data_IF_782692548306
#
_entry.id   IF_782692548306
#
_cell.length_a   1.000
_cell.length_b   1.000
_cell.length_c   1.000
_cell.angle_alpha   90.00
_cell.angle_beta   90.00
_cell.angle_gamma   90.00
#
_symmetry.space_group_name_H-M   'P 1'
#
loop_
_entity.id
_entity.type
_entity.pdbx_description
1 polymer ?
#
# COMPACT_ATOMS: atom_id res chain seq x y z
N UNK A 1 -43.75 31.85 22.35
CA UNK A 1 -43.87 33.16 21.61
C UNK A 1 -42.14 33.53 22.69
N UNK A 2 -41.47 34.21 21.41
CA UNK A 2 -39.84 34.23 21.79
C UNK A 2 -39.78 35.69 21.09
N UNK A 3 -38.89 36.51 21.77
CA UNK A 3 -38.17 37.89 21.61
C UNK A 3 -37.83 38.36 20.60
N UNK A 4 -37.08 37.79 19.48
CA UNK A 4 -36.53 38.04 18.06
C UNK A 4 -35.91 35.86 17.90
N UNK A 5 -35.75 36.14 16.58
CA UNK A 5 -35.12 35.03 15.80
C UNK A 5 -33.42 34.61 16.70
N UNK A 6 -32.77 35.98 16.47
CA UNK A 6 -31.58 36.01 16.68
C UNK A 6 -31.65 35.69 18.39
N UNK A 7 -32.21 35.58 19.11
CA UNK A 7 -32.43 35.32 20.50
C UNK A 7 -32.67 33.22 20.86
N UNK A 8 -33.41 33.07 19.78
CA UNK A 8 -33.74 32.10 19.46
C UNK A 8 -33.20 30.45 19.75
N UNK A 9 -31.62 30.97 19.07
CA UNK A 9 -30.86 29.68 19.34
C UNK A 9 -29.34 30.49 19.07
N UNK A 10 -28.43 29.82 19.57
CA UNK A 10 -27.08 30.56 19.03
C UNK A 10 -26.60 30.72 17.92
N UNK A 11 -27.13 29.77 16.81
CA UNK A 11 -26.99 29.72 16.04
C UNK A 11 -27.92 29.44 14.54
N UNK A 12 -27.54 30.00 13.39
CA UNK A 12 -28.81 29.80 12.43
C UNK A 12 -29.21 28.27 12.40
N UNK A 13 -28.56 27.53 12.19
CA UNK A 13 -28.34 26.01 12.37
C UNK A 13 -29.65 25.33 13.43
N UNK A 14 -28.77 25.58 14.77
CA UNK A 14 -29.69 25.14 15.44
C UNK A 14 -31.38 26.03 16.05
N UNK A 15 -31.62 27.46 15.67
CA UNK A 15 -32.57 27.87 15.03
C UNK A 15 -33.52 26.92 14.14
N UNK A 16 -32.79 26.71 13.14
CA UNK A 16 -33.51 25.99 11.80
C UNK A 16 -33.89 24.54 12.36
N UNK A 17 -33.35 24.18 13.20
CA UNK A 17 -33.61 22.58 13.31
C UNK A 17 -34.95 22.88 13.93
N UNK A 18 -34.36 23.68 15.29
CA UNK A 18 -35.58 23.80 16.38
C UNK A 18 -37.38 24.41 15.95
N UNK A 19 -36.86 25.14 15.14
CA UNK A 19 -38.48 25.40 13.92
C UNK A 19 -39.05 24.45 13.29
N UNK A 20 -38.15 23.63 12.46
CA UNK A 20 -38.61 22.15 11.92
C UNK A 20 -39.26 20.96 12.90
N UNK A 21 -38.91 20.87 14.02
CA UNK A 21 -38.91 19.89 15.20
C UNK A 21 -40.35 20.59 15.36
N UNK A 22 -40.28 21.97 16.17
CA UNK A 22 -41.51 22.36 16.61
C UNK A 22 -42.74 22.39 15.58
N UNK A 23 -42.83 22.67 14.44
CA UNK A 23 -43.53 22.72 13.46
C UNK A 23 -43.85 21.07 12.96
N UNK A 24 -42.93 20.18 13.11
CA UNK A 24 -43.64 18.60 13.08
C UNK A 24 -44.26 18.17 14.23
N UNK A 25 -44.27 18.90 15.10
CA UNK A 25 -45.00 18.68 16.21
C UNK A 25 -46.00 19.72 16.85
N UNK A 26 -46.58 19.98 15.26
CA UNK A 26 -47.78 21.17 15.44
C UNK A 26 -47.52 22.14 16.42
N UNK A 27 -46.55 22.85 16.68
CA UNK A 27 -46.36 23.63 18.00
C UNK A 27 -45.80 25.05 16.84
N UNK A 28 -46.78 26.30 16.86
CA UNK A 28 -46.41 27.12 15.76
C UNK A 28 -45.52 28.23 16.95
N UNK A 29 -44.62 28.92 16.48
CA UNK A 29 -43.43 29.79 17.53
C UNK A 29 -43.89 31.36 17.19
N UNK A 30 -44.56 32.03 17.21
CA UNK A 30 -44.04 33.85 17.35
C UNK A 30 -43.15 34.58 17.71
N UNK A 31 -42.34 34.88 16.67
CA UNK A 31 -40.99 35.88 16.62
C UNK A 31 -41.79 37.59 16.81
N UNK A 32 -41.53 37.80 18.16
CA UNK A 32 -42.24 39.31 18.78
C UNK A 32 -41.46 40.19 18.01
N UNK A 33 -40.24 40.79 17.63
CA UNK A 33 -39.82 41.57 16.89
C UNK A 33 -39.48 41.46 16.11
N UNK A 34 -39.70 40.41 14.77
CA UNK A 34 -40.16 40.44 13.53
C UNK A 34 -41.59 40.23 13.10
N UNK A 35 -42.51 40.01 14.10
CA UNK A 35 -44.23 40.00 13.90
C UNK A 35 -44.17 39.08 13.05
N UNK A 36 -44.02 37.55 13.26
CA UNK A 36 -43.96 36.44 12.64
C UNK A 36 -44.15 35.20 13.03
N UNK A 37 -45.25 34.53 12.32
CA UNK A 37 -45.53 33.28 13.06
C UNK A 37 -45.20 32.31 12.34
N UNK A 38 -44.53 30.61 12.64
CA UNK A 38 -43.83 29.86 11.78
C UNK A 38 -44.89 29.38 10.89
N UNK A 39 -46.15 29.45 10.96
CA UNK A 39 -47.02 28.51 10.57
C UNK A 39 -47.37 29.45 8.90
N UNK A 40 -47.23 30.65 9.30
CA UNK A 40 -47.33 31.61 7.98
C UNK A 40 -46.52 31.74 6.93
N UNK A 41 -47.14 31.88 5.69
CA UNK A 41 -46.51 32.38 4.46
C UNK A 41 -44.85 33.03 4.82
N UNK A 42 -45.22 34.38 5.35
CA UNK A 42 -43.42 35.00 6.02
C UNK A 42 -42.71 33.88 6.95
N UNK A 43 -43.49 32.92 7.78
CA UNK A 43 -42.69 32.15 8.23
C UNK A 43 -41.90 30.91 7.77
N UNK A 44 -42.96 30.54 6.48
CA UNK A 44 -42.07 29.81 5.19
C UNK A 44 -40.64 30.42 4.55
N UNK A 45 -41.18 31.61 4.47
CA UNK A 45 -39.97 32.37 3.65
C UNK A 45 -38.79 32.47 4.35
N UNK A 46 -38.98 32.97 5.89
CA UNK A 46 -37.62 32.99 7.05
C UNK A 46 -37.07 31.62 7.14
N UNK A 47 -38.29 30.27 7.54
CA UNK A 47 -37.43 29.40 7.03
C UNK A 47 -36.50 28.74 5.76
N UNK A 48 -36.90 29.36 4.76
CA UNK A 48 -36.07 29.24 3.77
C UNK A 48 -35.01 29.75 3.68
N UNK A 49 -34.90 31.24 3.96
CA UNK A 49 -33.93 32.21 3.58
C UNK A 49 -32.98 31.77 4.92
N UNK A 50 -33.48 31.39 6.20
CA UNK A 50 -32.25 30.39 7.33
C UNK A 50 -31.63 29.46 6.56
N UNK A 51 -32.85 28.32 6.08
CA UNK A 51 -32.11 27.35 5.30
C UNK A 51 -30.81 27.70 4.62
N UNK A 52 -30.94 28.99 3.80
CA UNK A 52 -29.85 29.42 2.89
C UNK A 52 -28.87 29.77 3.81
N UNK A 53 -28.97 30.41 4.69
CA UNK A 53 -27.69 31.29 5.06
C UNK A 53 -27.41 30.08 6.24
N UNK A 54 -27.77 28.84 6.51
CA UNK A 54 -27.11 27.85 7.35
C UNK A 54 -26.32 27.08 5.96
N UNK A 55 -26.64 26.87 5.24
CA UNK A 55 -25.82 26.22 4.25
C UNK A 55 -24.74 26.91 3.76
N UNK A 56 -25.04 27.96 3.51
CA UNK A 56 -23.52 28.98 3.31
C UNK A 56 -22.75 29.27 4.77
N UNK A 57 -22.86 29.47 5.89
CA UNK A 57 -22.30 29.52 7.13
C UNK A 57 -21.47 28.14 6.84
N UNK A 58 -22.14 26.99 6.50
CA UNK A 58 -21.61 25.25 6.58
C UNK A 58 -20.82 25.41 5.74
N UNK A 59 -21.09 25.91 4.51
CA UNK A 59 -19.77 25.85 3.15
C UNK A 59 -19.04 26.49 3.62
N UNK A 60 -18.56 28.09 4.24
CA UNK A 60 -18.27 28.83 4.04
C UNK A 60 -16.85 28.54 5.33
N UNK A 61 -17.35 27.43 6.51
CA UNK A 61 -16.55 26.66 7.59
C UNK A 61 -15.89 25.50 6.76
N UNK A 62 -16.41 25.03 6.30
CA UNK A 62 -16.28 23.61 5.27
C UNK A 62 -14.72 24.14 4.76
N UNK A 63 -15.07 25.28 3.78
CA UNK A 63 -14.23 25.83 2.63
C UNK A 63 -12.95 26.30 3.68
N UNK A 64 -12.85 27.47 4.60
CA UNK A 64 -12.06 27.92 5.27
C UNK A 64 -11.37 26.28 5.95
N UNK A 65 -11.57 25.20 6.67
CA UNK A 65 -11.46 24.08 7.21
C UNK A 65 -10.44 23.84 5.91
N UNK A 66 -11.15 23.20 4.68
CA UNK A 66 -10.21 22.62 3.82
C UNK A 66 -8.80 23.54 3.78
N UNK A 67 -9.19 25.23 3.37
CA UNK A 67 -7.81 25.90 3.16
C UNK A 67 -6.85 25.53 4.14
N UNK A 68 -7.58 25.88 5.49
CA UNK A 68 -6.26 25.84 6.41
C UNK A 68 -5.49 24.11 6.47
N UNK A 69 -5.77 23.18 6.38
CA UNK A 69 -5.61 22.25 5.79
C UNK A 69 -4.62 21.84 4.58
N UNK A 70 -5.14 22.28 3.48
CA UNK A 70 -4.15 22.67 2.61
C UNK A 70 -2.81 23.06 2.42
N UNK A 71 -3.09 24.08 2.91
CA UNK A 71 -1.69 25.48 3.54
C UNK A 71 -0.68 24.57 4.52
N UNK A 72 -1.23 23.79 5.54
CA UNK A 72 -0.93 22.88 6.34
C UNK A 72 0.10 22.19 5.97
N UNK A 73 -0.06 21.26 4.35
CA UNK A 73 -0.14 20.50 3.85
C UNK A 73 1.29 21.04 2.46
N UNK A 74 1.25 22.00 2.60
CA UNK A 74 2.00 22.78 1.15
C UNK A 74 3.66 23.21 2.49
N UNK A 75 2.67 23.94 3.92
CA UNK A 75 3.98 24.06 4.50
C UNK A 75 4.52 22.27 4.88
N UNK A 76 4.23 21.45 4.54
CA UNK A 76 5.13 19.80 4.84
C UNK A 76 4.42 20.03 6.72
N UNK A 77 3.66 20.54 6.95
CA UNK A 77 3.56 20.07 8.34
C UNK A 77 2.22 18.77 8.45
N UNK A 78 3.27 17.55 8.76
CA UNK A 78 2.67 16.45 8.85
C UNK A 78 2.05 16.29 10.28
N UNK A 79 0.62 15.25 9.82
CA UNK A 79 -0.35 15.28 11.56
C UNK A 79 -0.34 13.12 11.09
N UNK A 80 -0.17 12.94 12.74
CA UNK A 80 -0.71 11.62 12.57
C UNK A 80 -1.52 11.35 13.42
N UNK A 81 -2.41 10.44 13.18
CA UNK A 81 -3.67 9.95 13.87
C UNK A 81 -3.55 9.01 14.96
N UNK A 82 -2.48 9.33 15.91
CA UNK A 82 -2.16 8.48 17.12
C UNK A 82 -3.15 7.99 18.11
N UNK A 83 -4.08 8.20 18.35
CA UNK A 83 -5.22 6.94 18.78
C UNK A 83 -5.45 5.72 17.80
N UNK A 84 -4.77 5.28 16.84
CA UNK A 84 -5.20 4.25 16.30
C UNK A 84 -3.94 4.03 15.00
N UNK A 85 -2.70 4.54 15.62
CA UNK A 85 -1.87 4.41 14.73
C UNK A 85 -0.19 3.96 15.43
N UNK A 86 -0.48 2.68 15.30
CA UNK A 86 0.83 1.44 15.85
C UNK A 86 2.47 2.10 15.75
N UNK A 87 2.69 2.14 17.46
CA UNK A 87 4.35 2.16 16.67
C UNK A 87 4.97 4.07 17.25
N UNK A 88 3.45 4.73 16.73
CA UNK A 88 4.00 6.23 17.24
C UNK A 88 3.15 6.66 18.46
N UNK A 89 3.42 7.75 19.03
CA UNK A 89 2.31 8.23 20.24
C UNK A 89 3.19 9.95 19.69
N UNK A 90 2.01 10.70 20.67
CA UNK A 90 2.73 12.28 20.53
C UNK A 90 3.58 12.21 21.50
N UNK A 91 4.62 12.48 21.32
CA UNK A 91 5.72 13.44 22.21
C UNK A 91 5.34 14.98 22.74
N UNK A 92 5.92 15.14 23.83
CA UNK A 92 5.83 16.57 24.07
C UNK A 92 5.91 18.08 23.13
N UNK A 93 7.07 17.61 22.28
CA UNK A 93 6.94 18.51 21.02
C UNK A 93 6.12 18.81 20.01
N UNK A 94 4.90 18.12 19.84
CA UNK A 94 4.18 17.28 19.39
C UNK A 94 3.85 16.87 18.13
N UNK A 95 5.72 16.56 17.73
CA UNK A 95 6.24 15.83 16.85
C UNK A 95 6.06 14.20 17.36
N UNK A 96 5.69 13.34 15.83
CA UNK A 96 5.75 11.80 16.40
C UNK A 96 7.26 11.25 17.54
N UNK A 97 7.03 10.22 18.42
CA UNK A 97 7.45 9.35 19.17
C UNK A 97 7.56 8.50 18.76
N UNK A 98 8.12 7.44 18.44
CA UNK A 98 8.33 5.87 18.56
C UNK A 98 7.91 5.22 20.02
N UNK A 99 7.01 4.35 19.87
CA UNK A 99 6.94 3.57 21.54
C UNK A 99 7.57 2.06 20.88
N UNK A 100 8.54 1.75 21.55
CA UNK A 100 9.27 0.51 21.17
C UNK A 100 8.56 -1.01 21.69
N UNK A 101 7.43 -0.60 21.94
CA UNK A 101 6.96 -2.20 22.27
C UNK A 101 6.58 -2.31 21.03
N UNK A 102 5.71 -0.98 20.43
CA UNK A 102 4.55 -0.92 19.21
C UNK A 102 5.31 -1.46 18.13
N UNK A 103 6.53 -0.38 17.84
CA UNK A 103 8.02 -0.93 16.63
C UNK A 103 8.11 -1.35 16.52
N UNK A 104 8.37 -2.81 17.79
CA UNK A 104 8.65 -4.29 17.33
C UNK A 104 7.40 -4.91 16.74
N UNK A 105 6.09 -4.76 17.01
CA UNK A 105 5.08 -5.44 16.78
C UNK A 105 5.50 -5.32 14.92
N UNK A 106 5.73 -3.41 14.76
CA UNK A 106 5.51 -3.38 13.26
C UNK A 106 6.58 -3.81 12.26
N UNK A 107 8.11 -4.02 13.07
CA UNK A 107 8.94 -4.68 12.74
C UNK A 107 8.58 -6.05 12.24
N UNK A 108 7.93 -7.04 12.98
CA UNK A 108 7.64 -8.40 13.09
C UNK A 108 6.59 -8.35 12.21
N UNK A 109 5.48 -7.79 11.67
CA UNK A 109 4.82 -7.48 10.77
C UNK A 109 5.88 -7.79 9.49
N UNK A 110 6.54 -6.61 9.09
CA UNK A 110 7.35 -6.34 7.83
C UNK A 110 8.38 -7.45 7.65
N UNK A 111 8.94 -8.09 8.75
CA UNK A 111 10.18 -9.49 8.57
C UNK A 111 8.62 -10.14 8.10
N UNK A 112 7.80 -10.77 8.92
CA UNK A 112 7.48 -12.00 8.57
C UNK A 112 6.53 -11.99 6.85
N UNK A 113 6.16 -10.55 6.58
CA UNK A 113 6.28 -10.87 5.22
C UNK A 113 7.20 -10.68 4.41
N UNK A 114 8.23 -10.15 4.74
CA UNK A 114 9.58 -10.45 4.12
C UNK A 114 9.78 -11.89 3.79
N UNK A 115 9.91 -12.59 4.65
CA UNK A 115 10.16 -14.13 4.69
C UNK A 115 9.29 -14.70 3.81
N UNK A 116 8.03 -13.94 3.21
CA UNK A 116 6.69 -14.82 2.62
C UNK A 116 5.76 -15.38 2.92
N UNK A 117 5.40 -14.75 4.12
CA UNK A 117 3.95 -15.03 4.84
C UNK A 117 3.29 -14.14 4.12
N UNK A 118 1.74 -14.57 4.05
CA UNK A 118 0.77 -13.88 3.39
C UNK A 118 0.01 -12.66 4.72
N UNK A 119 -0.47 -11.34 4.46
CA UNK A 119 -0.76 -10.89 5.51
C UNK A 119 -2.07 -11.41 5.94
N UNK A 120 -2.54 -12.13 5.65
CA UNK A 120 -3.59 -13.59 6.42
C UNK A 120 -3.16 -14.53 7.56
N UNK A 121 -2.13 -14.76 7.26
CA UNK A 121 -1.42 -15.86 8.10
C UNK A 121 -0.94 -14.85 9.12
N UNK A 122 0.09 -13.71 9.13
CA UNK A 122 0.78 -12.86 9.84
C UNK A 122 -0.72 -12.31 11.02
N UNK A 123 -1.79 -12.34 10.11
CA UNK A 123 -2.85 -11.73 11.22
C UNK A 123 -3.09 -12.88 12.04
N UNK A 124 -3.15 -13.97 11.57
CA UNK A 124 -3.41 -15.12 12.56
C UNK A 124 -2.03 -15.43 13.94
N UNK A 125 -1.08 -15.42 13.15
CA UNK A 125 -0.06 -15.24 14.19
C UNK A 125 -0.17 -14.16 15.53
N UNK A 126 -0.35 -13.16 15.06
CA UNK A 126 -1.02 -11.88 15.99
C UNK A 126 -1.63 -12.67 16.95
N UNK A 127 -2.80 -12.92 15.92
CA UNK A 127 -3.63 -12.81 16.98
C UNK A 127 -3.73 -14.05 18.15
N UNK A 128 -2.98 -15.08 17.53
CA UNK A 128 -2.59 -16.37 18.51
C UNK A 128 -1.61 -16.19 19.34
N UNK A 129 -0.75 -15.40 19.26
CA UNK A 129 0.40 -14.30 20.53
C UNK A 129 -0.57 -13.55 21.23
N UNK A 130 -1.92 -13.52 20.93
CA UNK A 130 -2.48 -12.43 21.84
C UNK A 130 -1.95 -11.02 21.48
N UNK A 131 -1.35 -10.30 20.77
CA UNK A 131 -0.50 -9.16 20.60
C UNK A 131 -2.45 -8.18 20.21
N UNK A 132 -2.44 -6.99 20.94
CA UNK A 132 -3.65 -6.33 20.26
C UNK A 132 -3.60 -5.65 19.32
N UNK A 133 -4.63 -5.65 18.67
CA UNK A 133 -4.69 -4.42 17.37
C UNK A 133 -4.45 -3.12 17.59
N UNK A 134 -3.90 -1.90 16.79
CA UNK A 134 -4.09 -0.61 16.66
C UNK A 134 -5.28 -0.19 17.14
N UNK A 135 -6.17 -1.04 17.23
CA UNK A 135 -7.67 -0.38 17.92
C UNK A 135 -8.16 -0.68 19.12
N UNK A 136 -7.14 -1.80 19.54
CA UNK A 136 -7.51 -2.54 21.13
C UNK A 136 -8.29 -3.91 20.44
N UNK A 137 -8.47 -4.42 20.12
CA UNK A 137 -9.22 -5.67 19.20
C UNK A 137 -8.13 -6.66 19.38
N UNK A 138 -8.76 -7.62 20.12
CA UNK A 138 -7.76 -9.04 20.36
C UNK A 138 -7.97 -9.90 18.57
N UNK A 139 -8.51 -9.66 17.53
CA UNK A 139 -8.32 -10.32 16.77
C UNK A 139 -8.04 -9.41 15.11
N UNK A 140 -6.75 -9.79 14.74
CA UNK A 140 -6.35 -9.14 13.55
C UNK A 140 -6.91 -9.36 12.31
N UNK A 141 -6.66 -8.69 11.60
CA UNK A 141 -7.70 -9.33 10.48
C UNK A 141 -6.35 -9.07 8.81
N UNK A 142 -6.52 -9.33 8.39
CA UNK A 142 -5.73 -9.20 6.85
C UNK A 142 -5.90 -7.45 6.29
N UNK A 143 -6.78 -6.73 6.64
CA UNK A 143 -6.34 -5.58 5.78
C UNK A 143 -5.71 -4.61 6.77
N UNK A 144 -5.71 -4.81 7.73
CA UNK A 144 -5.17 -4.38 9.06
C UNK A 144 -3.37 -4.31 8.65
N UNK A 145 -3.20 -5.83 8.49
CA UNK A 145 -1.92 -6.09 8.47
C UNK A 145 -1.94 -4.97 6.76
N UNK A 146 -2.30 -5.69 5.88
CA UNK A 146 -2.40 -5.14 4.99
C UNK A 146 -1.54 -3.37 5.21
N UNK A 147 -2.75 -2.73 5.85
CA UNK A 147 -2.93 -1.17 5.94
C UNK A 147 -1.21 -0.75 6.64
N UNK A 148 -0.84 -1.66 7.25
CA UNK A 148 0.59 -1.70 7.94
C UNK A 148 1.75 -1.65 7.34
N UNK A 149 1.76 -2.31 6.18
CA UNK A 149 2.80 -2.95 5.21
C UNK A 149 2.72 -2.22 3.73
N UNK A 150 1.73 -1.11 3.37
CA UNK A 150 1.89 -0.63 2.58
C UNK A 150 1.65 1.35 3.34
N UNK A 151 1.79 1.53 4.74
CA UNK A 151 1.75 2.63 5.05
C UNK A 151 3.25 3.31 4.79
N UNK A 152 3.22 4.45 3.94
CA UNK A 152 4.92 5.26 3.85
C UNK A 152 5.16 5.69 5.41
N UNK A 153 4.51 6.24 6.02
CA UNK A 153 4.73 6.64 7.38
C UNK A 153 5.84 5.96 8.07
N UNK A 154 5.37 4.60 8.19
CA UNK A 154 6.85 3.48 8.97
C UNK A 154 7.68 3.75 8.27
N UNK A 155 8.29 4.39 7.08
CA UNK A 155 9.53 4.58 6.72
C UNK A 155 10.36 5.55 6.99
N UNK A 156 8.85 6.92 7.89
CA UNK A 156 9.39 8.17 8.12
C UNK A 156 9.10 9.10 7.05
N UNK A 157 8.52 8.98 6.12
CA UNK A 157 7.89 9.24 5.02
C UNK A 157 6.35 10.01 5.42
N UNK A 158 6.06 11.03 4.34
CA UNK A 158 4.57 10.99 4.71
C UNK A 158 3.93 11.73 3.22
N UNK A 159 2.89 11.22 2.71
CA UNK A 159 1.84 11.34 1.37
C UNK A 159 0.65 12.31 1.76
N UNK A 160 0.80 13.58 1.84
CA UNK A 160 -0.52 14.05 2.26
C UNK A 160 -1.34 14.59 1.45
N UNK A 161 -2.98 14.67 1.72
CA UNK A 161 -3.78 14.88 1.12
C UNK A 161 -4.21 13.65 0.22
N UNK A 162 -4.18 12.65 0.86
CA UNK A 162 -4.39 10.97 -0.04
C UNK A 162 -5.92 10.88 -0.25
N UNK A 163 -6.97 11.80 0.51
CA UNK A 163 -8.15 12.11 0.16
C UNK A 163 -8.83 13.57 0.30
N UNK A 164 -9.69 13.96 -0.39
CA UNK A 164 -10.39 15.44 -0.30
C UNK A 164 -11.87 15.03 -0.04
N UNK A 165 -12.69 15.99 0.74
CA UNK A 165 -14.20 16.18 0.47
C UNK A 165 -14.36 16.10 -0.67
N UNK A 166 -15.58 15.40 -1.78
CA UNK A 166 -16.15 16.28 -2.68
C UNK A 166 -17.51 17.34 -1.99
N UNK A 167 -18.12 16.56 -1.76
CA UNK A 167 -19.08 17.50 -1.16
C UNK A 167 -19.68 17.99 0.43
N UNK A 168 -19.46 18.93 0.86
CA UNK A 168 -19.34 19.75 2.23
C UNK A 168 -20.96 19.07 2.93
N UNK A 169 -22.09 18.81 2.50
CA UNK A 169 -23.23 18.41 3.13
C UNK A 169 -22.89 16.95 3.01
N UNK A 170 -22.49 15.91 2.63
CA UNK A 170 -22.70 14.96 2.46
C UNK A 170 -21.58 14.48 2.84
N UNK A 171 -20.92 15.17 3.11
CA UNK A 171 -19.16 15.20 3.42
C UNK A 171 -18.44 13.62 2.68
N UNK A 172 -18.70 13.05 1.81
CA UNK A 172 -18.12 12.32 0.91
C UNK A 172 -16.85 12.19 0.39
N UNK A 173 -16.20 11.47 0.84
CA UNK A 173 -14.80 11.61 0.64
C UNK A 173 -14.55 10.81 -0.66
N UNK A 174 -13.20 11.16 -1.56
CA UNK A 174 -13.13 10.41 -2.18
C UNK A 174 -11.20 10.23 -2.15
N UNK A 175 -10.57 8.84 -2.90
CA UNK A 175 -9.48 9.03 -3.13
C UNK A 175 -8.77 10.28 -4.42
N UNK A 176 -8.06 10.74 -3.64
CA UNK A 176 -6.72 11.54 -4.39
C UNK A 176 -6.19 10.91 -5.61
N UNK A 177 -6.65 10.61 -7.10
CA UNK A 177 -6.04 10.23 -8.05
C UNK A 177 -5.28 11.64 -8.85
N UNK A 178 -4.89 12.87 -8.41
CA UNK A 178 -4.49 13.69 -8.95
C UNK A 178 -5.70 15.12 -8.97
N UNK A 179 -6.92 15.04 -8.73
CA UNK A 179 -7.85 15.81 -8.91
C UNK A 179 -7.41 17.07 -7.72
N UNK A 180 -6.64 16.86 -6.57
CA UNK A 180 -6.01 18.25 -5.97
C UNK A 180 -4.98 18.12 -5.65
N UNK A 181 -4.21 18.67 -5.44
CA UNK A 181 -2.47 18.88 -5.15
C UNK A 181 -2.24 18.05 -4.49
N UNK A 182 -1.18 16.66 -4.40
CA UNK A 182 -1.05 15.91 -3.17
C UNK A 182 0.43 16.56 -2.53
N UNK A 183 1.28 16.46 -1.46
CA UNK A 183 2.82 16.96 -0.90
C UNK A 183 2.67 15.27 -0.64
N UNK A 184 4.36 15.08 -0.42
CA UNK A 184 4.95 14.29 -0.12
C UNK A 184 5.82 15.05 0.65
N UNK A 185 6.19 14.78 2.20
CA UNK A 185 7.00 14.76 2.84
C UNK A 185 8.55 13.79 3.07
N UNK A 186 9.36 13.83 3.00
CA UNK A 186 10.21 12.67 3.14
C UNK A 186 11.19 12.75 4.55
N UNK A 187 11.37 12.20 5.50
CA UNK A 187 12.16 12.25 6.77
C UNK A 187 10.95 13.16 7.82
N UNK A 188 10.36 13.22 7.73
CA UNK A 188 8.91 14.10 8.12
C UNK A 188 8.97 13.93 9.85
N UNK A 189 9.43 12.19 9.75
CA UNK A 189 9.54 11.61 11.55
C UNK A 189 10.48 10.62 11.87
N UNK A 190 10.66 10.24 12.53
CA UNK A 190 11.88 9.13 12.88
C UNK A 190 11.25 7.83 12.49
N UNK A 191 11.71 6.85 11.15
CA UNK A 191 11.59 5.98 10.77
C UNK A 191 11.38 4.65 12.29
N UNK A 192 10.55 3.45 11.41
CA UNK A 192 10.62 2.29 12.37
C UNK A 192 10.83 1.33 11.35
N UNK A 193 10.57 1.23 10.12
CA UNK A 193 11.30 0.41 9.36
C UNK A 193 12.29 1.30 8.25
N UNK A 194 13.37 0.37 7.61
CA UNK A 194 14.27 1.29 6.13
C UNK A 194 13.56 1.48 5.15
N UNK A 195 13.95 2.63 4.71
CA UNK A 195 13.44 2.73 3.35
C UNK A 195 13.56 2.08 2.70
N UNK A 196 14.52 0.37 2.34
CA UNK A 196 15.13 -0.26 1.59
C UNK A 196 14.27 -1.83 1.64
N UNK A 197 13.33 -1.70 3.10
CA UNK A 197 13.01 -2.64 3.55
C UNK A 197 11.00 -2.67 3.14
N UNK A 198 10.76 -1.28 3.31
CA UNK A 198 9.83 -0.69 2.99
C UNK A 198 9.28 -1.14 1.18
N UNK A 199 10.66 -0.51 0.49
CA UNK A 199 10.54 -0.76 -0.91
C UNK A 199 10.29 -2.06 -1.62
N UNK A 200 11.15 -2.88 -0.83
CA UNK A 200 11.09 -4.32 -1.01
C UNK A 200 9.43 -4.83 -0.85
N UNK A 201 9.10 -4.44 0.01
CA UNK A 201 7.46 -5.08 0.69
C UNK A 201 6.67 -4.40 -0.35
N UNK A 202 6.77 -3.09 -0.89
CA UNK A 202 5.61 -2.61 -2.24
C UNK A 202 5.88 -3.41 -3.17
N UNK A 203 7.54 -3.84 -3.68
CA UNK A 203 8.22 -4.44 -4.72
C UNK A 203 7.20 -5.93 -5.05
N UNK A 204 7.12 -6.43 -3.61
CA UNK A 204 6.79 -7.77 -3.56
C UNK A 204 5.12 -7.26 -3.33
N UNK A 205 4.02 -6.77 -2.83
CA UNK A 205 2.48 -6.49 -3.49
C UNK A 205 2.46 -6.59 -4.39
N UNK A 206 2.99 -5.37 -5.63
CA UNK A 206 2.77 -5.19 -6.57
C UNK A 206 2.83 -6.74 -7.52
N UNK A 207 3.64 -7.62 -7.47
CA UNK A 207 4.03 -8.74 -8.05
C UNK A 207 2.92 -9.60 -7.44
N UNK A 208 2.60 -9.69 -6.54
CA UNK A 208 1.14 -10.88 -5.83
C UNK A 208 0.04 -10.06 -6.48
N UNK A 209 -0.25 -8.69 -6.30
CA UNK A 209 -1.76 -8.22 -7.10
C UNK A 209 -1.77 -8.03 -8.42
N UNK A 210 -0.75 -8.70 -9.69
CA UNK A 210 -1.12 -9.13 -11.05
C UNK A 210 -1.71 -9.82 -10.83
N UNK A 211 -2.03 -11.07 -10.14
CA UNK A 211 -3.04 -12.36 -9.99
C UNK A 211 -3.74 -12.25 -8.90
N UNK A 212 -5.27 -12.72 -9.49
CA UNK A 212 -6.59 -11.83 -8.32
C UNK A 212 -6.41 -13.69 -7.56
N UNK A 213 -5.30 -14.13 -7.38
CA UNK A 213 -5.68 -15.31 -6.51
C UNK A 213 -5.38 -15.48 -5.05
N UNK A 214 -6.33 -15.62 -4.62
CA UNK A 214 -5.84 -15.96 -2.48
C UNK A 214 -5.29 -16.96 -2.76
N UNK A 215 -3.74 -16.48 -2.44
CA UNK A 215 -2.81 -17.90 -1.93
C UNK A 215 -3.00 -17.72 -0.44
N UNK A 216 -3.07 -18.98 -0.18
CA UNK A 216 -2.68 -19.48 1.51
C UNK A 216 -1.43 -20.05 1.74
N UNK A 217 -1.36 -20.58 0.01
CA UNK A 217 -0.02 -21.50 0.31
C UNK A 217 1.57 -20.99 -0.60
N UNK A 218 2.36 -21.23 0.50
CA UNK A 218 3.83 -20.67 -0.32
C UNK A 218 4.21 -21.25 -1.32
N UNK A 219 3.27 -21.95 -1.86
CA UNK A 219 3.74 -22.74 -3.67
C UNK A 219 2.81 -21.93 -4.74
N UNK A 220 2.16 -21.25 -4.06
CA UNK A 220 1.23 -20.16 -4.98
C UNK A 220 1.99 -19.19 -5.93
N UNK A 221 1.67 -19.14 -7.24
CA UNK A 221 2.68 -18.29 -7.80
C UNK A 221 3.88 -18.52 -8.22
N UNK A 222 4.63 -19.43 -7.55
CA UNK A 222 5.77 -20.03 -7.78
C UNK A 222 6.33 -20.81 -8.59
N UNK A 223 4.92 -22.17 -8.84
CA UNK A 223 5.59 -23.60 -9.55
C UNK A 223 4.79 -22.93 -10.59
N UNK A 224 5.54 -23.50 -11.93
CA UNK A 224 4.61 -23.23 -13.42
C UNK A 224 5.14 -24.54 -14.32
N UNK A 225 4.17 -24.02 -15.15
CA UNK A 225 3.70 -25.30 -15.80
C UNK A 225 4.71 -25.14 -16.95
N UNK A 226 5.43 -26.21 -17.47
CA UNK A 226 7.13 -26.05 -18.48
C UNK A 226 6.34 -26.06 -20.02
N UNK A 227 5.58 -27.07 -19.89
CA UNK A 227 4.43 -26.88 -21.65
C UNK A 227 3.47 -26.14 -21.89
N UNK A 228 3.09 -25.64 -20.78
CA UNK A 228 1.95 -24.32 -21.20
C UNK A 228 1.88 -22.97 -20.29
N UNK A 229 3.09 -22.85 -19.62
CA UNK A 229 3.40 -21.57 -18.53
C UNK A 229 2.36 -21.21 -18.05
N UNK A 230 1.48 -21.65 -17.78
CA UNK A 230 0.08 -21.06 -16.62
C UNK A 230 1.02 -21.60 -15.16
N UNK A 231 0.64 -21.21 -14.21
CA UNK A 231 0.69 -21.33 -12.59
C UNK A 231 -0.03 -22.78 -12.36
N UNK A 232 0.73 -23.65 -11.52
CA UNK A 232 -0.06 -24.59 -10.48
C UNK A 232 -0.79 -24.09 -9.55
N UNK A 233 -2.27 -24.93 -9.04
CA UNK A 233 -3.37 -24.54 -8.25
C UNK A 233 -2.93 -25.64 -7.35
N UNK A 234 -3.24 -25.78 -5.85
CA UNK A 234 -3.87 -26.15 -4.88
C UNK A 234 -5.10 -26.61 -5.16
N UNK A 235 -5.33 -27.79 -5.02
CA UNK A 235 -6.91 -28.62 -5.53
C UNK A 235 -6.94 -29.59 -4.64
N UNK A 236 -8.13 -29.68 -3.96
CA UNK A 236 -8.83 -30.64 -3.01
C UNK A 236 -9.29 -32.35 -3.24
N UNK A 237 -8.55 -33.12 -3.44
CA UNK A 237 -9.07 -34.47 -4.20
C UNK A 237 -9.97 -34.92 -2.70
N UNK A 238 -11.11 -35.63 -3.10
CA UNK A 238 -11.85 -36.19 -2.05
C UNK A 238 -12.22 -35.62 -0.76
N UNK A 239 -12.64 -34.00 -1.19
CA UNK A 239 -12.67 -33.37 0.31
C UNK A 239 -14.28 -34.16 1.23
N UNK A 240 -14.78 -35.02 0.96
CA UNK A 240 -15.41 -35.47 1.58
C UNK A 240 -15.29 -36.63 1.89
N UNK A 241 -13.98 -37.32 2.30
CA UNK A 241 -13.64 -39.06 2.45
C UNK A 241 -12.54 -38.61 3.14
N UNK A 242 -12.33 -39.51 4.47
CA UNK A 242 -10.72 -39.91 4.68
C UNK A 242 -9.70 -40.15 4.09
N UNK A 243 -9.82 -40.34 2.70
CA UNK A 243 -9.05 -39.57 1.74
C UNK A 243 -9.09 -38.35 1.22
N UNK A 244 -8.95 -37.49 1.72
CA UNK A 244 -8.89 -35.91 1.47
C UNK A 244 -7.02 -35.70 1.61
N UNK A 245 -6.88 -35.25 0.23
CA UNK A 245 -5.80 -34.77 -0.12
C UNK A 245 -5.62 -33.53 -0.77
N UNK A 246 -4.50 -32.75 -0.60
CA UNK A 246 -4.21 -31.15 -1.36
C UNK A 246 -3.43 -32.42 -2.56
N UNK A 247 -3.37 -31.62 -3.80
CA UNK A 247 -3.04 -31.54 -4.63
C UNK A 247 -1.99 -30.64 -5.12
N UNK A 248 -1.10 -30.14 -6.09
CA UNK A 248 -0.86 -29.47 -7.07
C UNK A 248 -1.18 -29.39 -8.29
N UNK A 249 -1.83 -28.76 -9.14
CA UNK A 249 -1.86 -29.01 -10.58
C UNK A 249 -2.10 -28.05 -11.03
N UNK A 250 -1.66 -28.03 -12.92
CA UNK A 250 -1.70 -26.87 -13.51
C UNK A 250 -2.97 -26.39 -13.53
N UNK A 251 -3.10 -24.71 -13.61
CA UNK A 251 -4.49 -24.13 -13.38
C UNK A 251 -5.12 -24.41 -15.45
N UNK A 252 -4.62 -24.85 -16.19
CA UNK A 252 -4.65 -24.78 -17.51
C UNK A 252 -5.24 -26.19 -17.94
N UNK A 253 -4.97 -27.54 -17.03
CA UNK A 253 -5.40 -28.80 -16.98
C UNK A 253 -6.26 -29.17 -17.68
N UNK A 254 -7.49 -28.43 -17.55
CA UNK A 254 -8.78 -29.08 -17.96
C UNK A 254 -9.33 -27.38 -18.55
N UNK A 255 -9.08 -26.41 -19.07
CA UNK A 255 -9.12 -25.92 -19.70
C UNK A 255 -9.01 -25.36 -21.17
N UNK A 256 -9.81 -25.01 -21.68
CA UNK A 256 -9.64 -24.64 -23.43
C UNK A 256 -9.02 -25.65 -24.54
N UNK A 257 -8.92 -25.68 -25.60
CA UNK A 257 -8.64 -26.79 -26.91
C UNK A 257 -7.50 -27.73 -26.62
N UNK A 258 -7.06 -27.00 -25.66
CA UNK A 258 -5.20 -27.69 -25.60
C UNK A 258 -5.44 -28.37 -23.75
N UNK A 259 -5.26 -29.43 -23.60
CA UNK A 259 -5.05 -30.34 -22.26
C UNK A 259 -3.79 -30.20 -22.10
N UNK A 260 -3.31 -29.85 -21.10
CA UNK A 260 -2.33 -29.67 -20.54
C UNK A 260 -1.84 -31.24 -19.82
N UNK A 261 -0.88 -31.89 -19.98
CA UNK A 261 -0.72 -33.26 -19.60
C UNK A 261 0.30 -33.18 -18.66
N UNK A 262 0.91 -32.33 -17.85
CA UNK A 262 1.99 -32.34 -16.82
C UNK A 262 1.34 -32.39 -15.49
N UNK A 263 2.15 -33.80 -14.88
CA UNK A 263 1.61 -34.58 -13.58
C UNK A 263 0.92 -33.53 -12.60
N UNK A 264 0.05 -33.99 -11.79
CA UNK A 264 -0.30 -32.88 -10.74
C UNK A 264 1.10 -33.53 -9.59
N UNK A 265 1.45 -32.52 -8.67
CA UNK A 265 2.56 -32.72 -7.73
C UNK A 265 1.59 -32.89 -6.02
N UNK A 266 2.33 -33.58 -4.95
CA UNK A 266 2.20 -33.91 -3.86
C UNK A 266 3.25 -32.79 -2.92
N UNK A 267 2.02 -31.76 -1.81
CA UNK A 267 3.21 -31.20 -1.15
C UNK A 267 4.56 -31.96 -0.23
N UNK A 268 4.44 -33.15 0.01
CA UNK A 268 5.82 -34.09 0.33
C UNK A 268 6.75 -34.25 -0.86
N UNK A 269 6.49 -34.14 -1.88
CA UNK A 269 7.11 -34.45 -3.35
C UNK A 269 7.42 -33.50 -3.47
N UNK A 270 7.14 -32.07 -3.28
CA UNK A 270 7.80 -30.60 -3.53
C UNK A 270 8.80 -30.52 -1.97
N UNK A 271 7.85 -30.42 -1.57
CA UNK A 271 9.70 -30.35 -0.30
C UNK A 271 10.75 -31.49 -0.24
N UNK A 272 10.55 -32.69 -0.73
CA UNK A 272 11.82 -33.31 -1.06
C UNK A 272 12.49 -33.25 -2.02
N UNK A 273 12.16 -32.87 -2.91
CA UNK A 273 12.72 -32.51 -4.32
C UNK A 273 13.34 -30.70 -4.25
N UNK A 274 12.82 -30.69 -3.05
CA UNK A 274 13.58 -29.00 -2.84
C UNK A 274 14.52 -29.13 -2.07
N UNK A 275 14.38 -29.69 -1.38
CA UNK A 275 15.81 -30.45 -0.38
C UNK A 275 16.86 -30.77 -0.82
N UNK A 276 16.29 -31.85 -2.09
CA UNK A 276 17.69 -32.26 -2.80
C UNK A 276 18.08 -31.54 -3.91
N UNK A 277 17.41 -30.29 -4.44
CA UNK A 277 17.93 -29.35 -5.06
C UNK A 277 18.73 -28.10 -4.10
N UNK A 278 18.43 -28.15 -3.23
CA UNK A 278 18.62 -27.26 -2.02
C UNK A 278 20.26 -28.34 -1.57
N UNK A 279 20.26 -28.48 -1.04
CA UNK A 279 21.49 -29.57 -1.36
C UNK A 279 22.67 -29.02 -2.11
N UNK A 280 22.44 -29.81 -3.34
CA UNK A 280 23.01 -29.00 -4.98
C UNK A 280 23.75 -27.88 -4.95
N UNK A 281 22.15 -26.94 -4.89
CA UNK A 281 22.46 -25.43 -4.27
C UNK A 281 23.79 -24.89 -2.91
N UNK A 282 23.80 -25.57 -2.27
CA UNK A 282 24.39 -25.31 -1.40
C UNK A 282 25.62 -26.16 -1.42
N UNK A 283 25.64 -26.65 -1.86
CA UNK A 283 27.19 -27.38 -2.31
C UNK A 283 28.45 -26.22 -2.82
N UNK A 284 27.23 -25.10 -3.49
CA UNK A 284 27.59 -24.38 -4.37
C UNK A 284 27.84 -22.91 -3.36
N UNK A 285 28.13 -22.64 -1.98
CA UNK A 285 27.88 -21.74 -1.08
C UNK A 285 28.71 -20.74 -1.90
N UNK A 286 29.53 -21.03 -1.89
CA UNK A 286 31.10 -20.13 -1.55
C UNK A 286 30.89 -19.45 -2.84
N UNK A 287 30.23 -19.82 -4.27
CA UNK A 287 30.73 -19.06 -5.67
C UNK A 287 29.69 -18.59 -5.94
N UNK A 288 28.55 -18.80 -5.38
CA UNK A 288 26.95 -18.09 -4.75
C UNK A 288 27.45 -16.94 -4.31
N UNK A 289 28.24 -17.07 -2.81
CA UNK A 289 28.22 -15.61 -2.39
C UNK A 289 28.92 -14.81 -2.71
N UNK A 290 30.22 -15.45 -3.84
CA UNK A 290 31.00 -14.34 -4.49
C UNK A 290 30.77 -13.55 -5.55
N UNK A 291 29.87 -14.19 -6.63
CA UNK A 291 28.93 -13.61 -7.60
C UNK A 291 28.14 -13.00 -7.08
N UNK A 292 27.36 -12.95 -6.05
CA UNK A 292 26.58 -12.18 -5.44
C UNK A 292 26.90 -11.25 -4.64
N UNK A 293 28.05 -11.41 -3.88
CA UNK A 293 28.48 -9.88 -3.48
C UNK A 293 29.33 -8.82 -4.88
N UNK A 294 29.72 -9.64 -5.62
CA UNK A 294 30.35 -9.32 -7.06
C UNK A 294 29.21 -8.52 -7.70
N UNK A 295 28.54 -8.74 -8.03
CA UNK A 295 27.04 -8.58 -8.50
C UNK A 295 26.43 -6.96 -7.69
N UNK A 296 26.45 -7.51 -6.11
CA UNK A 296 25.85 -6.24 -5.36
C UNK A 296 26.88 -5.20 -5.49
N UNK A 297 28.10 -5.12 -5.45
CA UNK A 297 29.16 -3.91 -5.38
C UNK A 297 29.05 -3.39 -6.81
N UNK A 298 28.79 -4.24 -7.88
CA UNK A 298 28.48 -3.50 -9.40
C UNK A 298 27.10 -2.25 -8.92
N UNK A 299 26.31 -3.30 -8.83
CA UNK A 299 24.70 -2.29 -8.53
C UNK A 299 24.93 -1.31 -8.08
N UNK A 300 25.33 -1.18 -7.17
CA UNK A 300 25.62 -0.19 -5.80
C UNK A 300 26.98 0.99 -6.53
N UNK A 301 27.46 0.78 -7.24
CA UNK A 301 28.18 1.51 -8.11
C UNK A 301 27.80 2.08 -9.43
N UNK A 302 26.78 1.55 -9.65
CA UNK A 302 25.75 2.28 -11.09
C UNK A 302 24.89 3.57 -10.20
N UNK A 303 25.32 5.07 -10.93
CA UNK A 303 25.30 5.87 -10.29
C UNK A 303 23.76 6.32 -11.15
N UNK A 304 22.96 6.84 -10.44
CA UNK A 304 22.26 7.42 -11.27
C UNK A 304 21.55 8.47 -11.56
N UNK A 305 20.87 8.61 -12.87
CA UNK A 305 21.22 9.66 -13.72
C UNK A 305 19.84 10.68 -13.57
N UNK A 306 19.02 10.47 -12.38
CA UNK A 306 17.65 10.96 -12.03
C UNK A 306 18.14 12.65 -11.70
N UNK A 307 19.21 13.07 -10.70
CA UNK A 307 19.61 13.79 -10.39
C UNK A 307 19.78 15.02 -11.33
N UNK A 308 20.24 14.75 -12.90
CA UNK A 308 21.04 15.17 -13.71
C UNK A 308 19.56 15.83 -14.63
N UNK A 309 18.74 14.57 -14.58
CA UNK A 309 17.62 15.13 -15.45
C UNK A 309 16.50 15.45 -14.66
N UNK A 310 16.75 15.63 -13.39
CA UNK A 310 15.43 16.36 -12.38
C UNK A 310 16.00 17.92 -12.78
N UNK A 311 17.37 18.43 -13.11
CA UNK A 311 18.22 19.72 -13.17
C UNK A 311 17.23 20.66 -14.03
N UNK A 312 18.12 19.45 -15.25
CA UNK A 312 17.77 19.62 -16.55
C UNK A 312 16.30 19.99 -17.08
N UNK A 313 14.87 19.17 -16.53
CA UNK A 313 13.08 19.25 -16.26
C UNK A 313 13.04 20.65 -15.51
N UNK A 314 13.55 20.84 -14.26
CA UNK A 314 13.40 22.46 -13.97
C UNK A 314 14.00 23.43 -15.08
N UNK A 315 15.09 23.24 -15.24
CA UNK A 315 15.51 24.40 -15.93
C UNK A 315 14.87 24.72 -17.62
N UNK A 316 14.51 23.68 -18.02
CA UNK A 316 12.98 23.53 -19.57
C UNK A 316 11.99 24.24 -18.92
N UNK A 317 11.36 23.80 -17.83
CA UNK A 317 9.64 24.39 -17.03
C UNK A 317 10.28 25.46 -16.83
N UNK A 318 10.88 26.25 -16.10
CA UNK A 318 11.74 27.84 -15.88
C UNK A 318 11.35 28.38 -17.34
N UNK A 319 11.98 27.80 -18.45
CA UNK A 319 12.00 28.83 -19.66
C UNK A 319 10.47 28.48 -20.08
N UNK A 320 9.77 27.54 -19.89
CA UNK A 320 8.35 27.70 -20.22
C UNK A 320 7.57 28.27 -19.22
N UNK A 321 7.81 28.39 -18.34
CA UNK A 321 7.17 29.86 -17.45
C UNK A 321 7.24 31.33 -18.17
N UNK A 322 8.62 31.59 -18.22
CA UNK A 322 8.95 32.78 -19.26
C UNK A 322 8.56 33.10 -20.14
N UNK A 323 8.39 31.73 -21.29
CA UNK A 323 7.59 31.95 -22.80
C UNK A 323 6.19 32.67 -22.00
N UNK A 324 5.39 31.78 -21.11
CA UNK A 324 3.75 31.87 -20.77
C UNK A 324 4.14 33.17 -20.30
N UNK A 325 4.82 33.99 -19.71
CA UNK A 325 4.92 35.63 -19.42
C UNK A 325 4.81 36.85 -20.38
N UNK A 326 6.33 35.98 -21.51
CA UNK A 326 6.69 37.17 -21.72
C UNK A 326 6.31 37.13 -23.75
N UNK A 327 5.94 35.84 -23.91
CA UNK A 327 5.88 35.34 -25.31
C UNK A 327 7.01 34.68 -26.16
N UNK A 328 6.69 34.28 -27.06
CA UNK A 328 8.51 33.99 -27.78
C UNK A 328 8.35 33.34 -29.42
N UNK A 329 9.22 32.87 -29.89
CA UNK A 329 9.20 31.51 -30.96
C UNK A 329 9.79 30.36 -29.91
N UNK A 330 9.24 29.38 -30.29
CA UNK A 330 9.35 27.71 -29.81
C UNK A 330 9.00 27.64 -29.17
N UNK A 331 7.77 27.70 -28.31
CA UNK A 331 6.71 26.50 -27.48
C UNK A 331 7.09 25.21 -27.88
N UNK A 332 6.53 24.72 -29.21
CA UNK A 332 6.37 23.13 -29.29
C UNK A 332 7.79 22.77 -29.06
N UNK A 333 9.13 23.33 -29.19
CA UNK A 333 10.10 22.63 -28.65
C UNK A 333 10.11 22.78 -27.76
N UNK A 334 10.32 23.63 -26.90
CA UNK A 334 10.12 23.40 -25.01
C UNK A 334 9.12 22.66 -25.07
N UNK A 335 8.30 21.87 -25.31
CA UNK A 335 6.70 21.20 -25.08
C UNK A 335 7.55 20.10 -25.23
N UNK A 336 7.98 20.12 -26.19
CA UNK A 336 8.58 18.13 -26.82
C UNK A 336 9.73 18.00 -26.06
N UNK A 337 10.57 18.91 -26.16
CA UNK A 337 11.66 18.65 -24.95
C UNK A 337 11.24 18.38 -23.65
N UNK A 338 10.97 19.42 -22.93
CA UNK A 338 9.92 18.58 -21.58
C UNK A 338 9.52 17.18 -21.44
N UNK A 339 8.35 16.99 -22.62
CA UNK A 339 8.08 15.38 -22.56
C UNK A 339 8.47 14.66 -22.93
N UNK A 340 9.62 14.99 -23.29
CA UNK A 340 10.96 14.29 -23.79
C UNK A 340 12.07 13.46 -22.04
N UNK A 341 12.31 14.69 -21.20
CA UNK A 341 12.84 14.82 -20.38
C UNK A 341 12.10 14.11 -19.54
N UNK A 342 10.81 14.04 -19.57
CA UNK A 342 9.77 13.82 -18.60
C UNK A 342 9.49 12.14 -18.85
N UNK A 343 9.48 11.72 -19.89
CA UNK A 343 9.33 10.11 -20.33
C UNK A 343 10.80 9.47 -19.64
N UNK A 344 12.22 10.09 -19.95
CA UNK A 344 13.46 9.83 -19.33
C UNK A 344 13.50 9.68 -17.75
N UNK A 345 12.88 10.33 -17.34
CA UNK A 345 12.89 10.62 -15.87
C UNK A 345 11.88 9.71 -15.33
N UNK A 346 11.24 8.81 -16.00
CA UNK A 346 9.93 8.22 -15.80
C UNK A 346 10.67 6.52 -15.79
N UNK A 347 11.51 6.55 -16.66
CA UNK A 347 11.90 5.37 -17.30
C UNK A 347 13.32 5.35 -16.56
N UNK A 348 13.82 5.96 -16.06
CA UNK A 348 15.40 6.19 -14.91
C UNK A 348 14.31 5.66 -13.78
N UNK A 349 13.61 6.42 -13.13
CA UNK A 349 12.70 5.55 -11.98
C UNK A 349 12.48 4.78 -11.72
N UNK A 350 11.77 3.77 -13.46
CA UNK A 350 11.86 2.23 -12.91
C UNK A 350 12.80 1.39 -12.95
N UNK A 351 14.13 2.15 -13.73
CA UNK A 351 15.53 1.43 -14.02
C UNK A 351 15.84 1.22 -12.01
N UNK A 352 15.96 2.43 -11.66
CA UNK A 352 16.49 2.43 -10.09
C UNK A 352 15.36 1.52 -9.30
N UNK A 353 14.33 1.71 -9.12
CA UNK A 353 13.63 1.03 -8.61
C UNK A 353 13.74 -0.68 -8.50
N UNK A 354 13.93 -1.52 -10.31
CA UNK A 354 14.34 -2.36 -10.21
C UNK A 354 15.66 -2.64 -9.72
N UNK A 355 17.14 -1.64 -9.64
CA UNK A 355 17.96 -2.09 -9.20
C UNK A 355 17.85 -2.08 -7.47
N UNK A 356 17.12 -1.14 -7.22
CA UNK A 356 16.71 -1.72 -5.64
C UNK A 356 16.20 -2.77 -5.17
N UNK A 357 15.41 -3.11 -5.71
CA UNK A 357 15.19 -4.26 -5.90
C UNK A 357 15.79 -5.39 -5.94
N UNK A 358 16.84 -5.77 -7.17
CA UNK A 358 17.30 -6.82 -7.31
C UNK A 358 18.82 -6.42 -5.76
N UNK A 359 19.09 -5.53 -5.91
CA UNK A 359 19.93 -5.39 -4.12
C UNK A 359 19.63 -5.99 -3.21
N UNK A 360 18.23 -5.69 -2.82
CA UNK A 360 17.32 -6.07 -1.44
C UNK A 360 17.00 -7.84 -1.94
N UNK A 361 16.97 -8.29 -2.95
CA UNK A 361 16.66 -9.98 -3.25
C UNK A 361 18.19 -10.33 -2.80
N UNK A 362 19.11 -9.86 -3.18
CA UNK A 362 20.83 -10.99 -3.75
C UNK A 362 21.05 -10.26 -2.53
N UNK A 363 20.79 -9.10 -1.23
CA UNK A 363 21.03 -9.69 -0.26
C UNK A 363 20.46 -10.22 0.78
N UNK A 364 19.30 -10.80 0.85
CA UNK A 364 18.20 -11.65 1.61
C UNK A 364 18.57 -12.97 0.80
N UNK A 365 19.82 -13.12 -0.42
CA UNK A 365 20.37 -14.38 -0.56
C UNK A 365 21.28 -14.31 0.70
N UNK A 366 22.04 -13.46 0.49
CA UNK A 366 23.09 -13.72 1.19
C UNK A 366 23.43 -13.69 2.59
N UNK A 367 21.65 -13.13 3.56
CA UNK A 367 21.52 -13.25 4.58
C UNK A 367 21.83 -14.57 4.91
N UNK A 368 20.43 -15.43 4.20
CA UNK A 368 19.90 -16.59 4.33
C UNK A 368 21.47 -17.25 4.01
N UNK A 369 21.94 -17.18 3.22
CA UNK A 369 23.28 -18.90 2.94
C UNK A 369 24.40 -18.24 4.30
N UNK A 370 24.52 -17.65 5.00
CA UNK A 370 25.61 -17.16 6.18
C UNK A 370 24.48 -17.76 7.04
N UNK A 371 23.23 -17.49 7.48
CA UNK A 371 22.60 -17.77 8.42
C UNK A 371 22.42 -19.63 8.43
N UNK A 372 22.50 -20.26 7.50
CA UNK A 372 22.39 -21.63 6.99
C UNK A 372 23.77 -22.19 7.38
N UNK A 373 24.48 -22.76 8.27
CA UNK A 373 25.64 -23.21 8.45
C UNK A 373 25.68 -25.27 7.63
N UNK A 374 24.52 -25.73 7.97
CA UNK A 374 24.41 -27.04 7.50
C UNK A 374 23.51 -27.14 6.03
N UNK A 375 23.17 -27.98 5.60
CA UNK A 375 22.24 -28.57 4.74
C UNK A 375 21.21 -28.98 5.40
N UNK A 376 20.14 -28.37 4.56
CA UNK A 376 18.75 -28.39 5.04
C UNK A 376 18.32 -30.31 5.40
N UNK A 377 18.05 -30.52 6.95
CA UNK A 377 17.59 -31.76 6.42
C UNK A 377 15.40 -32.06 6.42
N UNK A 378 15.48 -31.04 7.00
CA UNK A 378 13.92 -30.70 7.05
C UNK A 378 13.55 -29.32 5.84
N UNK A 379 12.07 -29.52 5.59
CA UNK A 379 11.61 -28.01 4.72
C UNK A 379 11.32 -26.84 5.53
N UNK A 380 12.19 -25.92 5.37
CA UNK A 380 11.79 -24.76 5.57
C UNK A 380 11.21 -23.72 4.39
N UNK A 381 10.21 -23.29 5.10
CA UNK A 381 9.17 -22.07 4.19
C UNK A 381 9.90 -21.06 4.47
N UNK A 382 11.08 -20.41 5.04
CA UNK A 382 11.62 -19.30 5.01
C UNK A 382 13.04 -19.32 4.44
N UNK A 383 13.59 -20.33 4.21
CA UNK A 383 14.65 -20.42 3.18
C UNK A 383 14.03 -20.56 1.51
N UNK A 384 13.28 -21.82 1.76
CA UNK A 384 12.13 -21.54 0.57
C UNK A 384 11.97 -20.08 -0.45
N UNK A 385 10.95 -19.57 0.77
CA UNK A 385 10.64 -17.88 0.31
C UNK A 385 12.03 -17.18 0.03
N UNK A 386 13.24 -17.39 0.76
CA UNK A 386 14.19 -16.34 0.50
C UNK A 386 15.18 -17.13 -0.62
N UNK A 387 15.35 -18.02 -1.35
CA UNK A 387 16.34 -18.44 -1.80
C UNK A 387 15.61 -18.97 -3.71
N UNK A 388 14.35 -19.78 -3.06
CA UNK A 388 13.71 -19.77 -4.52
C UNK A 388 13.01 -18.76 -5.53
N UNK A 389 12.91 -18.57 -6.74
CA UNK A 389 12.42 -17.95 -7.39
C UNK A 389 10.91 -18.43 -7.94
N UNK A 390 11.32 -19.50 -8.65
CA UNK A 390 10.40 -20.31 -9.37
C UNK A 390 10.60 -21.95 -9.66
N UNK A 391 9.25 -22.98 -9.57
CA UNK A 391 9.71 -24.09 -9.62
C UNK A 391 9.29 -24.33 -10.95
N UNK A 392 9.55 -25.24 -12.29
CA UNK A 392 9.13 -25.41 -13.70
C UNK A 392 9.10 -26.73 -13.37
N UNK A 393 7.65 -27.79 -13.71
CA UNK A 393 7.25 -28.72 -13.89
C UNK A 393 7.17 -28.91 -14.95
N UNK A 394 7.78 -30.24 -15.91
CA UNK A 394 7.44 -30.31 -16.93
C UNK A 394 6.73 -32.01 -17.34
N UNK A 395 6.48 -32.20 -18.32
CA UNK A 395 5.41 -33.32 -18.83
C UNK A 395 5.67 -34.79 -18.28
N UNK A 396 7.37 -34.69 -18.54
CA UNK A 396 8.16 -35.61 -17.88
C UNK A 396 7.53 -36.28 -16.22
N UNK A 397 7.75 -35.28 -15.69
CA UNK A 397 8.16 -35.35 -14.49
C UNK A 397 9.31 -34.70 -13.61
N UNK A 398 10.03 -34.04 -14.58
CA UNK A 398 11.50 -33.24 -14.08
C UNK A 398 11.18 -32.24 -13.57
N UNK A 399 11.34 -32.13 -12.61
CA UNK A 399 11.32 -30.44 -12.18
C UNK A 399 12.71 -29.51 -12.15
N UNK A 400 12.55 -28.42 -12.44
CA UNK A 400 13.89 -27.23 -12.76
C UNK A 400 13.85 -26.30 -11.41
N UNK A 401 14.44 -26.05 -11.10
CA UNK A 401 14.41 -25.10 -9.72
C UNK A 401 14.86 -24.02 -9.72
N UNK A 402 14.66 -22.47 -10.43
CA UNK A 402 15.10 -21.99 -10.79
C UNK A 402 15.84 -20.41 -8.96
N UNK A 403 16.74 -21.31 -8.61
CA UNK A 403 16.88 -19.97 -7.53
C UNK A 403 17.19 -18.17 -7.79
N UNK A 404 17.01 -17.49 -7.24
CA UNK A 404 16.97 -16.07 -6.94
C UNK A 404 18.37 -15.42 -7.65
N UNK A 405 19.08 -15.96 -7.56
CA UNK A 405 20.45 -15.78 -7.69
C UNK A 405 20.54 -15.70 -9.59
N UNK A 406 19.78 -16.75 -10.37
CA UNK A 406 19.92 -17.19 -11.56
C UNK A 406 20.48 -18.14 -11.57
N UNK A 407 20.66 -19.11 -10.69
CA UNK A 407 21.04 -20.70 -10.76
C UNK A 407 20.07 -21.47 -10.71
N UNK A 408 20.62 -22.66 -12.09
CA UNK A 408 19.02 -23.12 -12.51
C UNK A 408 19.49 -25.17 -11.72
N UNK A 409 18.99 -25.26 -10.96
CA UNK A 409 19.05 -27.25 -10.51
C UNK A 409 17.82 -28.01 -11.23
N UNK A 410 18.06 -29.19 -12.06
CA UNK A 410 17.35 -29.94 -12.17
C UNK A 410 17.32 -31.33 -11.61
N UNK A 411 16.11 -31.62 -10.95
CA UNK A 411 15.85 -32.79 -9.96
C UNK A 411 14.82 -33.91 -10.85
#
# INVERSE_FOLDING_TARGET
ITKSVSRFARNTVDSLTTIRKLKEHHVECFFEKENIWTFDSKGELLITIMSSLAQEESRSISENVTWGQRKRFADGKVSLPYAHFLGYRKGENGLPEIVPEEAETVRYIYQRFIDGLTPYKIANELTAQGIPTPCGKEKWSASTVKSILTNEKYKGDALLQKKFTVDFLTKKQQINEGQVPQYYVENSHPAIITPEEFDFVQSEFQKRCVKPYSSTSIYATKIICGDCGSYFGAKVWHSNSKYRRVIYQCNSKFKGSHFCTTPHLYEPEIQEKFLQAFAQYFSQKDAVIKNCQFALNRLKKQDSKKAELQDELVAVNEKLKDYIQHGGENFDALNAKYEELSAQLDAEEIAESDRKRRIAKMQKILLTLKKTDSVLETFDESVWNAVLENLTVFHDGSLVFLFRDGTEIKV
#
